data_IF_712414173097
#
_entry.id   IF_712414173097
#
_cell.length_a   1.000
_cell.length_b   1.000
_cell.length_c   1.000
_cell.angle_alpha   90.00
_cell.angle_beta   90.00
_cell.angle_gamma   90.00
#
_symmetry.space_group_name_H-M   'P 1'
#
loop_
_entity.id
_entity.type
_entity.pdbx_description
1 polymer ?
#
# COMPACT_ATOMS: atom_id res chain seq x y z
N UNK A 1 14.34 -25.24 45.91
CA UNK A 1 13.54 -25.29 46.82
C UNK A 1 13.42 -23.86 47.77
N UNK A 2 11.92 -23.05 47.45
CA UNK A 2 11.83 -21.79 47.79
C UNK A 2 12.90 -21.29 49.36
N UNK A 3 12.81 -19.92 48.66
CA UNK A 3 12.02 -18.95 50.24
C UNK A 3 12.35 -17.50 49.62
N UNK A 4 11.62 -16.65 49.88
CA UNK A 4 11.26 -15.26 49.87
C UNK A 4 11.91 -14.77 51.29
N UNK A 5 12.24 -13.25 50.29
CA UNK A 5 12.59 -11.93 51.39
C UNK A 5 12.82 -10.90 51.16
N UNK A 6 11.14 -10.73 52.07
CA UNK A 6 11.03 -9.05 51.98
C UNK A 6 12.74 -8.09 52.18
N UNK A 7 12.33 -6.93 51.64
CA UNK A 7 13.30 -5.90 51.66
C UNK A 7 12.43 -4.49 52.17
N UNK A 8 12.93 -3.60 53.43
CA UNK A 8 11.66 -2.80 54.12
C UNK A 8 11.86 -1.26 53.54
N UNK A 9 11.25 -0.08 53.63
CA UNK A 9 11.12 0.92 53.74
C UNK A 9 12.52 1.39 54.50
N UNK A 10 13.37 2.45 54.47
CA UNK A 10 12.82 3.86 55.01
C UNK A 10 14.35 4.79 54.46
N UNK A 11 14.05 5.87 53.97
CA UNK A 11 15.74 6.96 54.33
C UNK A 11 14.90 7.95 53.27
N UNK A 12 15.05 9.03 54.05
CA UNK A 12 14.08 10.57 53.92
C UNK A 12 15.12 11.41 53.43
N UNK A 13 14.85 12.66 52.69
CA UNK A 13 14.99 14.12 52.07
C UNK A 13 16.19 14.75 52.21
N UNK A 14 16.35 15.35 51.52
CA UNK A 14 15.65 16.91 51.16
C UNK A 14 15.53 17.78 50.30
N UNK A 15 14.55 18.67 50.49
CA UNK A 15 13.79 19.50 49.55
C UNK A 15 14.67 20.70 49.20
N UNK A 16 14.26 20.84 47.87
CA UNK A 16 14.10 22.07 47.58
C UNK A 16 13.19 22.44 46.23
N UNK A 17 12.38 23.98 46.88
CA UNK A 17 11.38 24.20 46.38
C UNK A 17 11.18 25.18 45.00
N UNK A 18 10.33 24.82 44.21
CA UNK A 18 9.65 25.97 43.12
C UNK A 18 8.64 25.58 43.20
N UNK A 19 6.83 26.03 43.51
CA UNK A 19 5.85 26.10 43.38
C UNK A 19 5.73 26.36 41.86
N UNK A 20 4.94 25.91 41.14
CA UNK A 20 4.38 26.10 39.96
C UNK A 20 3.34 25.80 39.77
N UNK A 21 2.47 26.74 40.00
CA UNK A 21 0.91 26.51 40.29
C UNK A 21 0.50 26.65 38.57
N UNK A 22 0.23 25.14 38.89
CA UNK A 22 -0.58 24.65 37.21
C UNK A 22 -1.88 25.06 37.50
N UNK A 23 -2.26 26.46 36.98
CA UNK A 23 -3.84 26.99 37.19
C UNK A 23 -4.09 25.94 35.72
N UNK A 24 -5.29 24.57 36.72
CA UNK A 24 -6.20 24.07 35.29
C UNK A 24 -7.18 25.32 34.97
N UNK A 25 -7.22 25.62 33.60
CA UNK A 25 -7.96 26.06 32.72
C UNK A 25 -8.82 25.05 31.61
N UNK A 26 -10.28 25.73 32.31
CA UNK A 26 -11.28 24.74 31.94
C UNK A 26 -11.58 25.10 30.94
N UNK A 27 -11.26 24.19 29.70
CA UNK A 27 -12.00 23.92 28.20
C UNK A 27 -13.29 24.26 27.96
N UNK A 28 -13.90 25.35 27.93
CA UNK A 28 -15.08 25.30 27.92
C UNK A 28 -15.71 24.96 26.12
N UNK A 29 -16.12 23.53 25.89
CA UNK A 29 -16.52 22.98 24.98
C UNK A 29 -17.60 24.21 24.61
N UNK A 30 -17.25 24.84 23.17
CA UNK A 30 -18.48 25.36 22.41
C UNK A 30 -18.32 24.46 21.36
N UNK A 31 -19.43 23.61 21.53
CA UNK A 31 -20.00 23.11 20.66
C UNK A 31 -21.46 23.60 21.37
N UNK A 32 -21.97 24.61 20.57
CA UNK A 32 -23.50 24.82 20.64
C UNK A 32 -24.42 23.75 20.40
N UNK A 33 -25.04 22.95 20.70
CA UNK A 33 -25.95 22.02 20.48
C UNK A 33 -26.95 23.15 19.29
N UNK A 34 -27.44 22.05 18.58
CA UNK A 34 -28.59 22.21 18.00
C UNK A 34 -29.65 22.56 18.41
N UNK A 35 -30.05 22.45 20.19
CA UNK A 35 -31.10 22.23 20.97
C UNK A 35 -30.95 23.91 21.75
N UNK A 36 -29.64 24.12 21.70
CA UNK A 36 -29.41 25.84 22.16
C UNK A 36 -30.23 27.08 21.51
N UNK A 37 -29.93 26.63 20.07
CA UNK A 37 -30.58 27.52 18.85
C UNK A 37 -31.85 27.64 19.04
N UNK A 38 -32.52 26.33 18.74
CA UNK A 38 -34.24 26.24 19.32
C UNK A 38 -34.63 27.12 20.56
N UNK A 39 -33.68 26.89 21.57
CA UNK A 39 -34.39 27.02 23.15
C UNK A 39 -33.99 28.40 22.98
N UNK A 40 -33.58 29.31 22.01
CA UNK A 40 -33.43 31.04 22.17
C UNK A 40 -34.65 31.10 21.29
N UNK A 41 -35.17 31.01 20.26
CA UNK A 41 -36.52 31.01 19.45
C UNK A 41 -37.58 31.04 20.52
N UNK A 42 -37.65 29.84 21.52
CA UNK A 42 -38.77 29.93 22.06
C UNK A 42 -39.03 30.69 23.52
N UNK A 43 -37.89 31.90 23.84
CA UNK A 43 -38.13 32.84 24.59
C UNK A 43 -38.48 34.21 24.42
N UNK A 44 -38.61 34.61 23.08
CA UNK A 44 -38.57 36.43 22.72
C UNK A 44 -40.53 36.12 22.60
N UNK A 45 -41.37 36.63 22.83
CA UNK A 45 -42.27 37.53 22.92
C UNK A 45 -42.81 37.86 24.50
N UNK A 46 -42.63 38.97 25.12
CA UNK A 46 -43.26 39.59 25.96
C UNK A 46 -42.62 40.90 25.76
N UNK A 47 -43.13 41.99 25.23
CA UNK A 47 -43.39 43.50 25.44
C UNK A 47 -42.77 44.14 23.89
N UNK A 48 -44.13 44.78 23.41
CA UNK A 48 -44.43 46.26 22.91
C UNK A 48 -44.06 46.57 21.67
N UNK A 49 -45.09 46.50 20.51
CA UNK A 49 -44.81 47.50 19.74
C UNK A 49 -43.66 47.39 18.70
N UNK A 50 -43.54 47.04 17.52
CA UNK A 50 -43.38 47.81 16.23
C UNK A 50 -43.66 46.46 15.21
N UNK A 51 -44.77 47.17 14.44
CA UNK A 51 -45.19 46.62 13.36
C UNK A 51 -44.49 46.93 12.41
N UNK A 52 -43.14 46.53 12.00
CA UNK A 52 -42.62 46.15 10.70
C UNK A 52 -42.76 45.05 10.44
N UNK A 53 -43.53 44.63 9.26
CA UNK A 53 -43.79 43.79 8.46
C UNK A 53 -42.10 42.98 7.19
N UNK A 54 -41.60 42.56 8.04
CA UNK A 54 -40.48 42.05 7.44
C UNK A 54 -40.88 40.81 7.13
N UNK A 55 -40.58 40.81 5.29
CA UNK A 55 -40.71 39.79 4.50
C UNK A 55 -40.06 38.23 5.19
N UNK A 56 -40.68 37.68 6.04
CA UNK A 56 -40.50 36.12 6.42
C UNK A 56 -40.48 35.00 4.77
N UNK A 57 -39.09 35.58 4.14
CA UNK A 57 -38.65 34.78 3.36
C UNK A 57 -37.27 34.82 3.41
N UNK A 58 -36.54 34.28 4.79
CA UNK A 58 -36.00 32.80 4.62
C UNK A 58 -36.20 32.23 3.90
N UNK A 59 -35.85 31.59 2.31
CA UNK A 59 -35.82 30.24 1.82
C UNK A 59 -34.77 29.60 2.75
N UNK A 60 -34.92 28.75 3.53
CA UNK A 60 -33.75 28.16 3.77
C UNK A 60 -33.77 27.51 3.01
N UNK A 61 -32.43 27.63 1.75
CA UNK A 61 -31.88 26.82 0.57
C UNK A 61 -31.27 25.65 1.23
N UNK A 62 -32.44 24.87 1.18
CA UNK A 62 -32.13 23.48 1.48
C UNK A 62 -30.58 23.29 0.97
N UNK A 63 -29.81 22.97 1.36
CA UNK A 63 -27.93 22.66 0.81
C UNK A 63 -28.73 21.47 -0.03
N UNK A 64 -28.37 21.09 -1.36
CA UNK A 64 -28.61 20.02 -2.08
C UNK A 64 -27.09 19.01 -1.52
N UNK A 65 -28.49 18.31 -1.05
CA UNK A 65 -27.50 16.87 -0.26
C UNK A 65 -26.24 16.48 -1.30
N UNK A 66 -25.05 16.87 -1.61
CA UNK A 66 -24.39 16.39 -2.48
C UNK A 66 -24.37 14.97 -2.24
N UNK A 67 -24.59 14.16 -2.88
CA UNK A 67 -24.75 12.70 -3.35
C UNK A 67 -23.09 11.98 -2.91
N UNK A 68 -23.26 10.94 -2.19
CA UNK A 68 -22.12 10.05 -1.83
C UNK A 68 -21.68 9.71 -3.21
N UNK A 69 -20.36 9.98 -4.38
CA UNK A 69 -19.64 9.22 -5.54
C UNK A 69 -19.90 7.99 -5.17
N UNK A 70 -20.31 7.17 -6.37
CA UNK A 70 -20.57 5.78 -6.43
C UNK A 70 -19.16 5.29 -6.84
N UNK A 71 -18.84 3.84 -6.20
CA UNK A 71 -17.49 3.41 -6.23
C UNK A 71 -17.62 2.47 -7.34
N UNK A 72 -16.20 2.13 -7.83
CA UNK A 72 -15.23 2.96 -8.31
C UNK A 72 -14.94 4.29 -8.80
N UNK A 73 -14.41 5.08 -8.34
CA UNK A 73 -14.27 6.55 -8.98
C UNK A 73 -13.85 6.38 -10.08
N UNK A 74 -14.55 7.47 -11.16
CA UNK A 74 -13.89 7.86 -12.18
C UNK A 74 -12.62 7.63 -12.47
N UNK A 75 -11.23 7.05 -12.95
CA UNK A 75 -10.44 7.71 -13.71
C UNK A 75 -9.99 8.56 -14.58
N UNK A 76 -9.12 9.71 -14.26
CA UNK A 76 -8.79 10.59 -15.37
C UNK A 76 -7.73 10.59 -15.68
N UNK A 77 -6.85 11.10 -16.64
CA UNK A 77 -5.77 10.95 -17.07
C UNK A 77 -4.92 11.79 -15.63
N UNK A 78 -3.53 11.68 -15.27
CA UNK A 78 -2.62 12.44 -14.24
C UNK A 78 -1.36 11.98 -14.99
N UNK A 79 -0.42 13.20 -14.79
CA UNK A 79 0.48 13.07 -15.23
C UNK A 79 1.59 12.56 -13.89
N UNK A 80 2.18 11.74 -14.49
CA UNK A 80 3.04 10.59 -13.14
C UNK A 80 4.54 12.00 -12.84
N UNK A 81 4.85 12.79 -13.52
CA UNK A 81 5.59 13.81 -12.96
C UNK A 81 5.04 14.75 -12.19
N UNK A 82 3.72 15.32 -12.48
CA UNK A 82 3.18 16.13 -11.31
C UNK A 82 3.20 15.41 -10.23
N UNK A 83 2.70 14.11 -10.03
CA UNK A 83 2.33 13.41 -9.66
C UNK A 83 3.83 12.87 -8.17
N UNK A 84 4.86 12.85 -8.85
CA UNK A 84 6.17 12.84 -8.23
C UNK A 84 6.59 13.99 -7.22
N UNK A 85 6.44 15.16 -8.76
CA UNK A 85 7.01 16.70 -7.79
C UNK A 85 5.84 16.64 -6.64
N UNK A 86 4.68 16.10 -6.42
CA UNK A 86 3.26 16.94 -5.18
C UNK A 86 3.53 15.63 -4.28
N UNK A 87 4.19 14.21 -4.56
CA UNK A 87 4.10 13.74 -3.48
C UNK A 87 5.43 13.73 -2.95
N UNK A 88 6.73 14.08 -3.16
CA UNK A 88 8.14 14.76 -2.42
C UNK A 88 7.57 15.78 -1.52
N UNK A 89 6.90 16.88 -2.15
CA UNK A 89 6.26 18.50 -1.77
C UNK A 89 5.82 17.72 0.18
N UNK A 90 4.73 17.02 -0.50
CA UNK A 90 3.71 16.43 0.49
C UNK A 90 4.58 15.67 1.50
N UNK A 91 5.29 14.94 1.09
CA UNK A 91 5.73 14.10 2.45
C UNK A 91 5.63 14.67 3.58
N UNK A 92 6.19 15.75 3.90
CA UNK A 92 6.51 16.50 5.26
C UNK A 92 4.94 17.22 6.19
N UNK A 93 4.22 17.71 4.92
CA UNK A 93 3.05 18.51 5.35
C UNK A 93 1.86 17.09 5.63
N UNK A 94 2.12 15.94 4.76
CA UNK A 94 0.61 15.04 5.06
C UNK A 94 0.68 14.26 6.07
N UNK A 95 2.03 13.92 6.91
CA UNK A 95 2.25 12.77 7.54
C UNK A 95 3.54 11.61 7.43
N UNK A 96 4.06 11.84 6.05
CA UNK A 96 5.13 10.75 5.86
C UNK A 96 4.84 10.01 4.31
N UNK A 97 4.69 8.76 3.94
CA UNK A 97 4.94 7.94 3.31
C UNK A 97 3.69 7.83 2.51
N UNK A 98 2.72 7.33 3.48
CA UNK A 98 1.46 6.22 2.81
C UNK A 98 0.55 7.80 2.49
N UNK A 99 0.38 8.79 3.15
CA UNK A 99 -0.35 10.26 2.89
C UNK A 99 -0.17 11.04 1.74
N UNK A 100 1.60 11.08 2.07
CA UNK A 100 2.03 11.82 0.73
C UNK A 100 1.71 11.19 -0.47
N UNK A 101 1.68 9.82 -0.98
CA UNK A 101 1.33 8.96 -1.98
C UNK A 101 -0.47 9.25 -2.54
N UNK A 102 -0.88 9.13 -1.55
CA UNK A 102 -2.51 9.87 -1.67
C UNK A 102 -2.18 10.84 -2.23
N UNK A 103 -1.86 11.83 -1.38
CA UNK A 103 -2.27 13.32 -1.09
C UNK A 103 -1.41 13.66 -3.15
N UNK A 104 -0.29 13.17 -3.61
CA UNK A 104 0.32 13.59 -4.94
C UNK A 104 -1.09 12.74 -5.99
N UNK A 105 -1.64 11.71 -5.67
CA UNK A 105 -3.14 11.93 -6.57
C UNK A 105 -3.78 12.61 -6.68
N UNK A 106 -4.43 12.22 -5.51
CA UNK A 106 -5.94 13.01 -4.86
C UNK A 106 -6.02 14.13 -5.63
N UNK A 107 -4.94 15.08 -4.84
CA UNK A 107 -5.06 16.23 -4.61
C UNK A 107 -4.86 17.27 -6.35
N UNK A 108 -3.90 16.14 -6.92
CA UNK A 108 -3.58 16.50 -8.84
C UNK A 108 -5.16 16.26 -9.31
N UNK A 109 -5.71 15.15 -8.88
CA UNK A 109 -6.97 14.79 -9.56
C UNK A 109 -8.09 15.56 -9.17
N UNK A 110 -7.92 15.99 -8.02
CA UNK A 110 -8.78 17.27 -7.48
C UNK A 110 -8.72 19.14 -7.98
N UNK A 111 -7.58 19.43 -7.95
CA UNK A 111 -6.82 20.77 -8.82
C UNK A 111 -7.57 20.00 -10.14
N UNK A 112 -7.21 19.07 -11.01
CA UNK A 112 -7.38 19.30 -12.27
C UNK A 112 -9.13 19.14 -13.04
N UNK A 113 -9.94 18.68 -11.73
CA UNK A 113 -11.34 17.46 -12.10
C UNK A 113 -12.06 18.13 -11.32
N UNK A 114 -12.07 18.43 -9.93
CA UNK A 114 -12.23 18.60 -8.75
C UNK A 114 -13.16 17.50 -8.02
N UNK A 115 -15.03 17.91 -7.72
CA UNK A 115 -15.25 16.47 -7.56
C UNK A 115 -15.31 15.25 -8.24
N UNK A 116 -15.34 14.07 -7.39
CA UNK A 116 -15.05 13.67 -6.32
C UNK A 116 -13.83 13.64 -5.51
N UNK A 117 -13.00 14.29 -6.64
CA UNK A 117 -11.64 14.17 -6.18
C UNK A 117 -11.10 14.99 -4.82
N UNK A 118 -11.72 15.80 -4.75
CA UNK A 118 -11.68 17.09 -3.57
C UNK A 118 -12.28 16.42 -1.92
N UNK A 119 -12.99 15.06 -1.88
CA UNK A 119 -13.49 14.77 -1.00
C UNK A 119 -12.76 14.21 -0.04
N UNK A 120 -11.42 13.26 -0.48
CA UNK A 120 -10.74 12.59 -0.02
C UNK A 120 -9.46 13.81 0.93
N UNK A 121 -9.92 13.94 2.54
CA UNK A 121 -8.54 14.10 3.04
C UNK A 121 -7.30 13.18 3.17
N UNK A 122 -6.00 13.27 2.37
CA UNK A 122 -4.86 12.55 2.03
C UNK A 122 -4.45 12.40 3.99
N UNK A 123 -4.70 13.00 4.55
CA UNK A 123 -3.74 13.06 5.80
C UNK A 123 -4.74 12.53 6.48
N UNK A 124 -5.84 11.93 6.09
CA UNK A 124 -5.75 10.39 6.69
C UNK A 124 -5.58 9.01 6.70
N UNK A 125 -4.25 8.74 5.97
CA UNK A 125 -3.67 8.06 5.51
C UNK A 125 -2.22 7.97 6.59
N UNK A 126 -2.09 9.66 7.23
CA UNK A 126 -0.91 9.77 7.68
C UNK A 126 -0.39 8.67 9.19
N UNK A 127 -1.35 7.72 8.98
CA UNK A 127 -1.01 6.58 10.23
C UNK A 127 0.00 5.30 9.60
N UNK A 128 0.01 5.19 8.19
CA UNK A 128 0.69 4.21 7.13
C UNK A 128 2.42 4.90 7.46
N UNK A 129 2.61 5.82 7.84
CA UNK A 129 3.96 6.28 8.45
C UNK A 129 4.54 5.02 8.76
N UNK A 130 5.94 5.10 8.24
CA UNK A 130 7.19 4.47 9.14
C UNK A 130 6.80 2.96 8.73
N UNK A 131 6.15 2.55 7.74
CA UNK A 131 5.37 1.25 7.80
C UNK A 131 4.51 0.94 8.77
N UNK A 132 3.56 1.47 8.76
CA UNK A 132 2.35 1.19 9.95
C UNK A 132 2.88 1.28 11.47
N UNK A 133 3.64 2.12 11.85
CA UNK A 133 4.43 2.38 12.86
C UNK A 133 5.15 1.24 13.52
N UNK A 134 4.92 -0.25 12.52
CA UNK A 134 6.17 -1.34 12.92
C UNK A 134 6.56 -1.89 11.93
N UNK A 135 6.99 -0.67 10.98
CA UNK A 135 8.34 -1.83 9.95
C UNK A 135 7.82 -2.45 9.01
N UNK A 136 6.18 -2.26 9.17
CA UNK A 136 5.74 -3.47 8.13
C UNK A 136 5.75 -3.07 6.46
N UNK A 137 4.69 -2.97 5.69
CA UNK A 137 4.32 -2.44 4.64
C UNK A 137 4.98 -1.49 4.70
N UNK A 138 5.81 -1.13 3.43
CA UNK A 138 6.07 0.35 2.87
C UNK A 138 5.24 1.44 2.79
N UNK A 139 5.04 2.07 3.60
CA UNK A 139 3.69 3.47 3.73
C UNK A 139 3.59 3.73 2.18
N UNK A 140 4.46 3.62 1.43
CA UNK A 140 4.31 4.30 0.28
C UNK A 140 3.45 3.12 -0.74
N UNK A 141 4.02 1.96 -0.48
CA UNK A 141 3.23 0.99 -0.97
C UNK A 141 1.89 0.76 -0.35
N UNK A 142 1.82 1.34 0.67
CA UNK A 142 0.21 1.21 1.12
C UNK A 142 -0.41 2.47 0.35
N UNK A 143 -0.26 3.51 0.47
CA UNK A 143 -0.42 4.59 -0.45
C UNK A 143 -1.20 4.28 -1.45
N UNK A 144 -0.15 4.08 -2.30
CA UNK A 144 -0.65 3.22 -3.60
C UNK A 144 -1.94 2.13 -3.48
N UNK A 145 -1.78 1.33 -2.55
CA UNK A 145 -3.00 0.27 -2.43
C UNK A 145 -4.27 1.22 -2.48
N UNK A 146 -4.27 2.29 -1.55
CA UNK A 146 -5.25 2.88 -0.91
C UNK A 146 -5.96 4.17 -2.25
N UNK A 147 -4.76 4.38 -3.09
CA UNK A 147 -5.43 4.99 -4.72
C UNK A 147 -6.17 3.71 -5.46
N UNK A 148 -5.41 2.76 -5.50
CA UNK A 148 -6.00 1.37 -6.50
C UNK A 148 -7.11 0.95 -5.37
N UNK A 149 -7.27 0.75 -4.86
CA UNK A 149 -8.73 0.72 -4.29
C UNK A 149 -10.14 1.64 -4.41
N UNK A 150 -9.33 3.17 -4.55
CA UNK A 150 -10.45 3.75 -4.84
C UNK A 150 -11.02 3.84 -6.33
N UNK A 151 -10.42 3.59 -7.35
CA UNK A 151 -9.94 3.71 -8.34
C UNK A 151 -10.86 2.18 -9.43
N UNK A 152 -10.24 1.12 -8.79
CA UNK A 152 -10.23 -0.04 -9.43
C UNK A 152 -10.92 -1.49 -8.68
N UNK A 153 -11.57 -2.19 -9.40
CA UNK A 153 -12.15 -3.02 -8.73
C UNK A 153 -11.29 -4.14 -8.49
N UNK A 154 -11.50 -5.12 -7.62
CA UNK A 154 -10.97 -5.63 -6.69
C UNK A 154 -10.00 -6.79 -7.22
N UNK A 155 -10.11 -7.85 -8.71
CA UNK A 155 -9.30 -8.02 -9.75
C UNK A 155 -7.94 -6.95 -10.29
N UNK A 156 -8.36 -5.96 -10.19
CA UNK A 156 -7.29 -4.75 -11.44
C UNK A 156 -6.68 -4.44 -10.23
N UNK A 157 -7.32 -3.71 -9.26
CA UNK A 157 -6.49 -3.50 -8.20
C UNK A 157 -5.31 -4.39 -7.67
N UNK A 158 -5.92 -5.82 -7.65
CA UNK A 158 -4.89 -6.95 -6.98
C UNK A 158 -3.72 -6.81 -8.44
N UNK A 159 -4.00 -7.38 -9.08
CA UNK A 159 -3.16 -7.29 -10.34
C UNK A 159 -1.82 -5.74 -10.35
N UNK A 160 -2.28 -4.60 -10.16
CA UNK A 160 -1.73 -3.72 -10.46
C UNK A 160 -0.85 -3.29 -9.39
N UNK A 161 -0.89 -4.16 -8.09
CA UNK A 161 -0.97 -4.18 -6.64
C UNK A 161 0.71 -4.90 -6.95
N UNK A 162 0.15 -6.15 -7.50
CA UNK A 162 1.28 -7.28 -7.41
C UNK A 162 2.95 -5.91 -8.26
N UNK A 163 2.55 -6.03 -9.58
CA UNK A 163 2.91 -5.41 -10.60
C UNK A 163 3.94 -4.02 -10.11
N UNK A 164 3.11 -3.25 -9.03
CA UNK A 164 4.01 -2.22 -8.25
C UNK A 164 4.94 -3.02 -6.89
N UNK A 165 4.40 -3.90 -6.35
CA UNK A 165 5.62 -4.63 -5.79
C UNK A 165 6.60 -5.20 -6.00
N UNK A 166 6.77 -5.91 -7.08
CA UNK A 166 7.40 -6.03 -7.90
C UNK A 166 8.41 -5.42 -8.61
N UNK A 167 8.07 -4.38 -9.13
CA UNK A 167 8.63 -3.47 -9.11
C UNK A 167 9.66 -2.58 -8.25
N UNK A 168 8.86 -2.64 -7.01
CA UNK A 168 9.44 -1.63 -5.78
C UNK A 168 10.56 -2.74 -5.36
N UNK A 169 10.59 -3.73 -5.40
CA UNK A 169 11.34 -4.78 -4.91
C UNK A 169 12.95 -5.32 -5.33
N UNK A 170 12.80 -4.39 -6.98
CA UNK A 170 13.82 -4.77 -7.92
C UNK A 170 14.90 -3.14 -8.35
N UNK A 171 13.76 -1.92 -7.96
CA UNK A 171 14.05 -1.11 -8.31
C UNK A 171 15.08 -0.06 -7.87
N UNK A 172 15.89 0.49 -8.01
CA UNK A 172 17.15 1.23 -7.57
C UNK A 172 16.22 2.47 -6.87
N UNK A 173 15.98 2.92 -5.49
CA UNK A 173 15.45 4.11 -4.63
C UNK A 173 17.00 4.68 -3.72
N UNK A 174 16.31 5.84 -3.99
CA UNK A 174 15.19 6.95 -4.73
C UNK A 174 16.37 7.31 -5.99
N UNK A 175 16.19 7.06 -6.58
CA UNK A 175 15.83 7.77 -8.03
C UNK A 175 16.03 9.62 -8.59
N UNK A 176 14.92 9.90 -7.66
CA UNK A 176 14.21 11.02 -7.79
C UNK A 176 14.38 12.18 -6.11
N UNK A 177 15.69 12.71 -5.92
CA UNK A 177 16.66 13.53 -5.34
C UNK A 177 16.29 14.64 -5.17
N UNK A 178 15.44 15.76 -5.55
CA UNK A 178 15.60 17.08 -5.94
C UNK A 178 16.07 18.24 -4.82
N UNK A 179 16.58 17.53 -3.37
CA UNK A 179 16.59 18.56 -2.26
C UNK A 179 18.10 18.36 -1.82
N UNK A 180 18.19 16.66 -1.78
CA UNK A 180 19.33 16.21 -0.91
C UNK A 180 19.68 14.88 -1.81
N UNK A 181 21.22 14.57 -2.11
CA UNK A 181 21.73 13.45 -2.58
C UNK A 181 21.46 12.23 -1.40
N UNK A 182 21.49 11.00 -1.91
CA UNK A 182 21.41 9.88 -1.49
C UNK A 182 21.70 8.60 -1.95
N UNK A 183 22.28 7.66 -1.60
CA UNK A 183 22.42 6.27 -2.04
C UNK A 183 21.63 5.55 -2.68
N UNK A 184 21.72 5.29 -4.05
CA UNK A 184 21.20 4.24 -3.82
C UNK A 184 20.96 2.95 -3.34
N UNK A 185 19.47 2.03 -3.32
CA UNK A 185 19.49 1.20 -2.89
C UNK A 185 18.23 0.51 -3.35
N UNK A 186 18.51 -0.95 -3.18
CA UNK A 186 17.47 -2.33 -3.59
C UNK A 186 17.16 -2.65 -2.56
N UNK A 187 15.45 -2.84 -2.35
CA UNK A 187 14.82 -3.49 -1.27
C UNK A 187 15.48 -5.08 -1.05
N UNK A 188 15.00 -5.38 -1.99
CA UNK A 188 14.17 -6.80 -2.14
C UNK A 188 12.91 -7.21 -1.43
N UNK A 189 12.39 -6.57 -1.06
CA UNK A 189 11.22 -6.78 -0.50
C UNK A 189 10.22 -5.20 0.16
N UNK A 190 9.17 -5.69 0.12
CA UNK A 190 8.27 -5.08 0.23
C UNK A 190 8.67 -3.93 1.68
N UNK A 191 8.61 -4.60 2.60
CA UNK A 191 8.66 -3.96 4.03
C UNK A 191 9.79 -2.47 4.05
N UNK A 192 9.33 -1.79 4.56
CA UNK A 192 9.71 -0.45 5.37
C UNK A 192 10.90 -0.86 6.27
N UNK A 193 11.04 -2.11 6.96
CA UNK A 193 12.33 -2.44 7.52
C UNK A 193 13.34 -2.88 6.80
N UNK A 194 13.72 -3.24 5.41
CA UNK A 194 14.14 -4.09 4.76
C UNK A 194 14.53 -2.83 3.72
N UNK A 195 13.78 -2.15 3.13
CA UNK A 195 14.14 -0.71 2.46
C UNK A 195 15.15 0.09 3.02
N UNK A 196 14.38 0.60 4.46
CA UNK A 196 15.12 1.46 4.88
C UNK A 196 16.50 1.37 5.86
N UNK A 197 16.00 -0.25 6.19
CA UNK A 197 17.52 -1.24 7.06
C UNK A 197 18.55 -0.96 5.77
N UNK A 198 18.66 -1.22 4.26
CA UNK A 198 19.06 -1.59 3.55
C UNK A 198 20.14 -0.59 3.39
N UNK A 199 19.08 0.99 3.30
CA UNK A 199 19.61 1.85 3.20
C UNK A 199 20.44 2.62 4.52
N UNK A 200 20.12 2.72 5.67
CA UNK A 200 20.64 2.84 6.53
C UNK A 200 21.97 2.26 6.34
N UNK A 201 22.25 0.92 6.21
CA UNK A 201 23.82 0.32 6.24
C UNK A 201 24.58 1.10 5.36
N UNK A 202 24.21 0.96 3.96
CA UNK A 202 24.86 1.96 2.84
C UNK A 202 25.29 2.99 3.02
N UNK A 203 24.39 3.84 3.76
CA UNK A 203 24.38 5.66 3.96
C UNK A 203 25.46 5.55 5.00
N UNK A 204 25.16 4.85 5.85
CA UNK A 204 25.81 5.06 7.67
C UNK A 204 24.91 6.29 8.55
N UNK A 205 23.58 6.41 7.79
CA UNK A 205 22.77 7.23 8.40
C UNK A 205 21.79 6.47 9.64
N UNK A 206 21.14 7.27 10.49
CA UNK A 206 20.56 7.05 11.39
C UNK A 206 18.34 7.15 11.03
N UNK A 207 17.67 6.15 11.16
CA UNK A 207 16.50 6.37 11.25
C UNK A 207 15.83 7.69 11.15
N UNK A 208 16.01 8.07 12.43
CA UNK A 208 15.38 9.78 13.00
C UNK A 208 16.55 10.76 11.98
N UNK A 209 17.36 10.55 11.25
CA UNK A 209 18.03 11.17 10.31
C UNK A 209 17.33 12.10 8.68
N UNK A 210 17.39 13.24 8.58
CA UNK A 210 16.70 14.54 7.76
C UNK A 210 17.22 13.60 6.06
N UNK A 211 18.50 12.81 5.78
CA UNK A 211 18.54 12.30 4.96
C UNK A 211 18.03 10.91 4.43
N UNK A 212 17.61 10.28 5.63
CA UNK A 212 16.62 9.31 5.68
C UNK A 212 14.79 10.14 5.53
N UNK A 213 14.45 10.89 5.98
CA UNK A 213 13.20 11.50 5.71
C UNK A 213 13.00 11.82 4.05
N UNK A 214 14.56 12.84 3.32
CA UNK A 214 14.38 13.08 2.02
C UNK A 214 14.48 11.74 0.94
N UNK A 215 15.22 10.36 1.76
CA UNK A 215 15.22 9.40 0.73
C UNK A 215 13.87 9.04 0.57
N UNK A 216 12.93 9.17 1.90
CA UNK A 216 11.64 8.12 2.40
C UNK A 216 10.48 9.03 0.85
N UNK A 217 11.15 10.64 1.00
CA UNK A 217 9.95 11.40 0.31
C UNK A 217 10.38 11.18 -1.64
N UNK A 218 11.41 10.58 -1.63
CA UNK A 218 11.99 10.17 -3.08
C UNK A 218 11.31 9.28 -3.70
N UNK A 219 11.58 7.97 -3.10
CA UNK A 219 11.07 6.84 -3.28
C UNK A 219 9.35 7.07 -2.91
N UNK A 220 8.65 7.61 -2.01
CA UNK A 220 7.26 7.64 -1.96
C UNK A 220 6.67 8.65 -3.11
N UNK A 221 7.83 9.64 -3.55
CA UNK A 221 7.06 10.18 -5.04
C UNK A 221 7.83 9.17 -6.31
N UNK A 222 8.11 8.18 -6.43
CA UNK A 222 8.38 7.40 -7.35
C UNK A 222 7.27 5.96 -7.16
N UNK A 223 6.93 5.42 -6.16
CA UNK A 223 5.72 5.23 -6.02
C UNK A 223 4.71 5.19 -6.83
N UNK A 224 4.37 6.64 -6.25
CA UNK A 224 3.51 7.56 -6.54
C UNK A 224 3.21 7.44 -8.32
N UNK A 225 4.24 7.95 -8.68
CA UNK A 225 4.43 8.16 -10.37
C UNK A 225 4.00 6.71 -11.06
N UNK A 226 4.49 5.68 -10.38
CA UNK A 226 4.47 4.41 -11.11
C UNK A 226 3.04 3.76 -10.88
N UNK A 227 1.99 4.47 -9.58
CA UNK A 227 1.19 4.17 -9.54
C UNK A 227 0.10 4.54 -11.35
N UNK A 228 0.72 6.13 -10.80
CA UNK A 228 -0.35 6.42 -12.03
C UNK A 228 0.11 6.08 -13.20
N UNK A 229 1.59 5.94 -14.10
CA UNK A 229 1.51 5.53 -14.94
C UNK A 229 0.55 4.32 -15.46
N UNK A 230 0.91 3.15 -14.36
CA UNK A 230 -0.18 1.89 -14.59
C UNK A 230 -1.78 1.98 -14.60
N UNK A 231 -2.31 3.23 -13.74
CA UNK A 231 -3.40 3.38 -13.78
C UNK A 231 -3.26 3.94 -15.72
N UNK A 232 -2.74 4.92 -15.57
CA UNK A 232 -3.24 5.69 -16.94
C UNK A 232 -2.91 4.14 -17.94
N UNK A 233 -2.45 2.99 -18.10
CA UNK A 233 -1.80 2.01 -19.20
C UNK A 233 -3.71 1.31 -18.94
N UNK A 234 -3.97 1.13 -17.45
CA UNK A 234 -5.10 -0.03 -17.38
C UNK A 234 -6.55 0.55 -18.16
N UNK A 235 -6.54 2.16 -18.24
CA UNK A 235 -7.55 2.78 -18.65
C UNK A 235 -7.54 3.43 -19.61
N UNK A 236 -6.43 2.87 -20.55
CA UNK A 236 -6.17 3.50 -21.81
C UNK A 236 -5.88 4.83 -22.32
N UNK A 237 -5.28 5.43 -20.97
CA UNK A 237 -5.09 6.87 -21.36
C UNK A 237 -3.36 6.82 -21.48
N UNK A 238 -2.96 6.20 -21.28
CA UNK A 238 -1.23 6.13 -21.69
C UNK A 238 -1.24 4.72 -22.87
N UNK A 239 -0.08 4.48 -23.52
CA UNK A 239 0.55 3.38 -23.88
C UNK A 239 0.95 3.12 -22.94
N UNK A 240 1.50 1.44 -22.89
CA UNK A 240 1.77 0.61 -21.89
C UNK A 240 3.70 0.69 -22.52
N UNK A 241 4.68 0.88 -21.93
CA UNK A 241 5.90 1.25 -22.32
C UNK A 241 5.87 -0.38 -22.82
N UNK A 242 6.65 0.07 -24.37
CA UNK A 242 6.97 -1.00 -25.11
C UNK A 242 8.72 -2.13 -24.21
N UNK A 243 8.31 -2.95 -23.21
CA UNK A 243 9.17 -3.51 -22.91
C UNK A 243 9.48 -4.28 -24.44
N UNK A 244 10.64 -4.06 -24.95
CA UNK A 244 11.11 -5.36 -25.74
C UNK A 244 11.43 -6.43 -24.33
N UNK A 245 10.75 -7.35 -24.51
CA UNK A 245 10.98 -8.60 -23.75
C UNK A 245 12.64 -8.31 -23.54
N UNK A 246 12.60 -8.58 -22.20
CA UNK A 246 14.16 -9.13 -22.07
C UNK A 246 14.05 -10.71 -22.40
N UNK A 247 14.89 -10.46 -23.53
CA UNK A 247 15.04 -11.83 -23.52
C UNK A 247 15.97 -12.67 -22.51
N UNK A 248 15.06 -13.40 -21.87
CA UNK A 248 16.08 -14.20 -20.61
C UNK A 248 16.14 -15.51 -22.07
N UNK A 249 17.47 -15.82 -22.20
CA UNK A 249 17.56 -16.79 -23.29
C UNK A 249 16.67 -18.08 -22.56
N UNK A 250 15.96 -18.19 -23.59
CA UNK A 250 14.84 -19.38 -23.33
C UNK A 250 16.01 -20.60 -22.89
N UNK A 251 15.65 -21.32 -21.75
CA UNK A 251 16.53 -22.62 -21.33
C UNK A 251 16.57 -23.26 -22.43
N UNK A 252 18.44 -23.88 -23.00
CA UNK A 252 18.85 -24.51 -23.82
C UNK A 252 18.16 -26.02 -23.06
N UNK A 253 17.11 -26.89 -23.50
CA UNK A 253 16.58 -27.73 -22.97
C UNK A 253 16.86 -28.99 -23.30
N UNK A 254 17.77 -30.10 -22.48
CA UNK A 254 18.04 -31.05 -23.11
C UNK A 254 16.95 -31.79 -23.46
N UNK A 255 17.08 -33.27 -24.02
CA UNK A 255 16.42 -33.94 -25.13
C UNK A 255 14.81 -34.88 -24.16
N UNK A 256 15.60 -34.68 -22.99
CA UNK A 256 15.17 -34.89 -21.68
C UNK A 256 14.31 -33.95 -20.91
N UNK A 257 14.33 -32.73 -20.94
CA UNK A 257 13.55 -31.48 -20.66
C UNK A 257 12.23 -31.19 -21.33
N UNK A 258 11.70 -31.35 -20.23
CA UNK A 258 10.00 -30.94 -20.83
C UNK A 258 9.24 -29.21 -20.29
N UNK A 259 9.19 -28.24 -20.88
CA UNK A 259 8.20 -27.47 -19.93
C UNK A 259 6.83 -27.64 -20.25
N UNK A 260 6.12 -27.25 -19.21
CA UNK A 260 4.55 -27.30 -19.14
C UNK A 260 4.01 -25.71 -18.31
N UNK A 261 2.92 -25.51 -18.60
CA UNK A 261 2.37 -24.12 -18.25
C UNK A 261 1.10 -24.67 -18.28
N UNK A 262 0.46 -23.58 -16.90
CA UNK A 262 -0.72 -24.02 -16.36
C UNK A 262 -1.24 -22.84 -15.71
N UNK A 263 -2.36 -21.95 -16.07
CA UNK A 263 -3.45 -21.02 -15.31
C UNK A 263 -3.68 -21.38 -13.58
N UNK A 264 -2.56 -20.31 -12.87
CA UNK A 264 -2.39 -20.20 -11.35
C UNK A 264 -3.84 -19.35 -11.23
N UNK A 265 -3.90 -19.46 -9.77
CA UNK A 265 -4.66 -18.12 -9.33
C UNK A 265 -4.61 -16.84 -9.46
N UNK A 266 -2.97 -16.15 -9.59
CA UNK A 266 -2.42 -15.17 -9.77
C UNK A 266 -1.97 -14.77 -10.81
N UNK A 267 -1.87 -15.72 -11.69
CA UNK A 267 -0.73 -15.72 -12.97
C UNK A 267 -0.60 -17.38 -13.63
N UNK A 268 0.04 -17.10 -14.86
CA UNK A 268 0.28 -18.12 -15.35
C UNK A 268 1.93 -19.16 -14.95
N UNK A 269 2.12 -20.50 -14.41
CA UNK A 269 2.86 -20.99 -13.65
C UNK A 269 3.42 -21.86 -14.91
N UNK A 270 4.64 -22.07 -14.89
CA UNK A 270 6.17 -22.70 -15.58
C UNK A 270 6.48 -23.34 -14.98
N UNK A 271 6.49 -24.94 -15.43
CA UNK A 271 7.73 -25.66 -14.77
C UNK A 271 8.30 -26.57 -16.10
N UNK A 272 9.44 -27.05 -15.77
CA UNK A 272 10.50 -27.51 -15.94
C UNK A 272 10.49 -29.23 -15.77
N UNK A 273 10.44 -29.96 -16.45
CA UNK A 273 10.55 -31.31 -15.95
C UNK A 273 11.55 -31.48 -16.89
N UNK A 274 12.29 -33.15 -15.84
CA UNK A 274 13.81 -33.51 -16.14
C UNK A 274 13.20 -35.09 -15.99
N UNK A 275 13.13 -35.67 -17.64
CA UNK A 275 13.19 -37.22 -17.17
C UNK A 275 14.50 -37.66 -17.32
N UNK A 276 14.22 -39.04 -16.42
CA UNK A 276 15.65 -40.10 -16.72
C UNK A 276 14.80 -41.55 -16.87
N UNK A 277 14.51 -42.04 -18.62
CA UNK A 277 14.04 -42.98 -18.97
C UNK A 277 12.63 -42.83 -18.76
N UNK A 278 12.32 -43.71 -17.63
CA UNK A 278 10.55 -43.89 -17.44
C UNK A 278 10.06 -42.92 -16.32
N UNK A 279 10.98 -42.13 -15.97
CA UNK A 279 11.44 -41.42 -13.84
C UNK A 279 11.48 -39.86 -14.18
N UNK A 280 10.74 -39.42 -13.62
CA UNK A 280 10.90 -37.75 -13.14
C UNK A 280 12.11 -37.67 -12.06
N UNK A 281 13.06 -36.98 -13.08
CA UNK A 281 14.54 -37.08 -12.20
C UNK A 281 14.31 -35.43 -11.28
N UNK A 282 13.50 -34.34 -12.17
CA UNK A 282 13.83 -33.17 -11.30
C UNK A 282 12.50 -32.55 -12.03
N UNK A 283 12.00 -31.42 -10.99
CA UNK A 283 10.86 -30.50 -11.38
C UNK A 283 11.43 -29.34 -10.59
N UNK A 284 11.33 -28.17 -11.89
CA UNK A 284 11.65 -26.84 -10.94
C UNK A 284 10.89 -25.47 -11.52
N UNK A 285 10.09 -25.36 -10.97
CA UNK A 285 9.19 -23.82 -11.15
C UNK A 285 10.20 -23.07 -11.75
N UNK A 286 9.78 -22.69 -12.93
CA UNK A 286 10.55 -21.48 -13.62
C UNK A 286 9.87 -20.23 -13.55
N UNK A 287 8.42 -20.05 -13.32
CA UNK A 287 8.03 -18.85 -13.23
C UNK A 287 6.41 -18.83 -12.73
N UNK A 288 6.22 -18.44 -11.53
CA UNK A 288 4.93 -17.80 -10.87
C UNK A 288 4.41 -16.88 -10.56
N UNK A 289 3.52 -16.68 -9.82
CA UNK A 289 2.47 -15.56 -9.41
C UNK A 289 1.85 -15.98 -8.38
N UNK A 290 1.98 -17.21 -7.91
CA UNK A 290 1.66 -17.38 -6.60
C UNK A 290 2.00 -17.30 -5.31
N UNK A 291 1.07 -16.78 -4.86
CA UNK A 291 1.57 -16.44 -3.29
C UNK A 291 1.94 -17.72 -2.12
N UNK A 292 1.84 -18.87 -2.33
CA UNK A 292 1.72 -19.82 -1.97
C UNK A 292 2.71 -21.17 -1.50
N UNK A 293 3.66 -20.05 -1.00
CA UNK A 293 5.23 -21.01 -0.52
C UNK A 293 5.07 -22.14 -0.88
N UNK A 294 4.08 -22.97 0.29
CA UNK A 294 3.78 -24.10 0.69
C UNK A 294 3.53 -25.29 -0.56
N UNK A 295 2.66 -24.53 -1.38
CA UNK A 295 2.64 -25.36 -2.22
C UNK A 295 3.95 -25.33 -3.62
N UNK A 296 4.12 -24.20 -3.91
CA UNK A 296 5.19 -24.20 -4.89
C UNK A 296 6.79 -25.15 -4.26
N UNK A 297 6.83 -25.17 -3.05
CA UNK A 297 8.05 -26.11 -2.61
C UNK A 297 7.38 -27.82 -2.37
N UNK A 298 6.09 -27.81 -1.63
CA UNK A 298 5.92 -29.65 -1.60
C UNK A 298 5.11 -29.82 -2.86
N UNK A 299 4.44 -29.17 -3.60
CA UNK A 299 4.08 -30.09 -4.56
C UNK A 299 4.64 -30.85 -5.95
N UNK A 300 5.97 -30.32 -6.00
CA UNK A 300 7.09 -30.68 -7.12
C UNK A 300 7.51 -31.87 -6.29
N UNK A 301 7.99 -31.65 -4.88
CA UNK A 301 8.74 -32.71 -4.30
C UNK A 301 7.69 -33.85 -3.91
N UNK A 302 6.49 -33.61 -3.79
CA UNK A 302 5.42 -34.91 -3.61
C UNK A 302 5.46 -35.46 -4.60
N UNK A 303 5.39 -34.77 -6.26
CA UNK A 303 5.18 -35.44 -7.41
C UNK A 303 6.71 -36.68 -7.43
N UNK A 304 7.70 -35.87 -7.31
CA UNK A 304 9.19 -36.52 -7.32
C UNK A 304 9.16 -37.69 -6.21
N UNK A 305 8.60 -37.51 -5.35
CA UNK A 305 8.82 -38.69 -4.34
C UNK A 305 7.93 -39.85 -4.74
N UNK A 306 6.32 -39.73 -5.17
CA UNK A 306 5.91 -40.90 -5.88
C UNK A 306 5.66 -41.02 -6.95
N UNK A 307 5.97 -40.54 -7.79
CA UNK A 307 6.70 -40.35 -9.62
C UNK A 307 5.35 -40.54 -9.90
N UNK A 308 4.50 -39.61 -9.47
CA UNK A 308 2.91 -39.40 -10.24
C UNK A 308 2.31 -38.26 -9.50
N UNK A 309 0.95 -37.55 -10.42
CA UNK A 309 0.63 -36.45 -10.58
C UNK A 309 -0.48 -36.72 -9.86
N UNK A 310 -0.93 -38.25 -9.06
CA UNK A 310 -2.14 -38.12 -8.25
C UNK A 310 -1.22 -37.84 -6.28
N UNK A 311 -1.07 -36.40 -6.80
CA UNK A 311 -1.04 -35.82 -4.98
C UNK A 311 -1.89 -34.94 -4.66
N UNK A 312 -1.78 -35.16 -2.74
CA UNK A 312 -3.30 -34.35 -2.46
C UNK A 312 -2.54 -33.25 -2.31
N UNK A 313 -3.57 -32.00 -2.82
CA UNK A 313 -3.63 -30.51 -2.72
C UNK A 313 -3.02 -30.23 -1.45
N UNK A 314 -2.78 -29.35 -0.96
CA UNK A 314 -2.49 -28.73 0.35
C UNK A 314 -3.29 -27.39 0.89
N UNK A 315 -3.64 -28.00 1.91
CA UNK A 315 -4.81 -27.18 2.84
C UNK A 315 -4.19 -25.98 2.69
N UNK A 316 -5.62 -24.65 2.37
CA UNK A 316 -5.10 -23.34 2.01
C UNK A 316 -4.52 -23.29 0.67
N UNK A 317 -4.04 -24.00 -0.11
CA UNK A 317 -3.00 -23.44 -1.30
C UNK A 317 -4.10 -24.42 -2.58
N UNK A 318 -5.31 -24.71 -2.74
CA UNK A 318 -5.94 -26.07 -3.73
C UNK A 318 -5.72 -25.62 -4.93
N UNK A 319 -6.19 -24.15 -5.41
CA UNK A 319 -5.98 -23.31 -6.73
C UNK A 319 -4.53 -23.76 -7.28
N UNK A 320 -4.11 -23.68 -6.45
CA UNK A 320 -1.68 -23.05 -6.75
C UNK A 320 -1.72 -24.75 -6.53
N UNK A 321 -2.40 -25.45 -6.12
CA UNK A 321 -1.61 -26.50 -5.98
C UNK A 321 -2.14 -27.74 -7.48
N UNK A 322 -2.75 -27.23 -7.64
CA UNK A 322 -4.22 -27.70 -9.30
C UNK A 322 -3.32 -27.04 -10.49
N UNK A 323 -2.72 -26.14 -10.02
CA UNK A 323 -2.49 -25.12 -11.08
C UNK A 323 -0.63 -25.66 -11.48
N UNK A 324 -0.23 -26.32 -10.29
CA UNK A 324 1.33 -26.76 -10.08
C UNK A 324 1.13 -28.12 -10.92
N UNK A 325 -0.06 -29.11 -10.60
CA UNK A 325 -0.02 -30.20 -10.49
C UNK A 325 -0.36 -30.44 -12.28
N UNK A 326 -1.37 -28.99 -12.92
CA UNK A 326 -1.64 -29.10 -14.17
C UNK A 326 -0.69 -28.71 -14.90
N UNK A 327 0.35 -27.66 -14.90
CA UNK A 327 1.58 -27.18 -15.09
C UNK A 327 2.80 -28.79 -15.94
N UNK A 328 2.48 -29.81 -14.63
CA UNK A 328 3.38 -30.65 -14.76
C UNK A 328 3.23 -31.79 -15.71
N UNK A 329 1.72 -32.14 -15.14
CA UNK A 329 1.13 -33.36 -16.32
C UNK A 329 1.16 -32.49 -17.86
N UNK A 330 1.02 -31.27 -17.96
CA UNK A 330 1.20 -30.44 -19.52
C UNK A 330 2.58 -30.79 -19.88
N UNK A 331 3.88 -30.91 -19.19
CA UNK A 331 5.13 -31.23 -19.40
C UNK A 331 5.26 -32.29 -19.90
N UNK A 332 4.62 -33.26 -18.93
CA UNK A 332 4.28 -35.01 -18.76
C UNK A 332 3.68 -35.69 -20.01
N UNK A 333 3.07 -34.48 -20.74
CA UNK A 333 2.60 -35.07 -22.08
C UNK A 333 3.34 -34.85 -22.81
N UNK A 334 4.64 -33.92 -23.20
CA UNK A 334 5.29 -34.21 -24.27
C UNK A 334 6.21 -35.16 -24.11
N UNK A 335 6.39 -35.95 -23.39
CA UNK A 335 7.58 -36.99 -22.87
C UNK A 335 6.75 -38.00 -24.57
N UNK A 336 8.40 -38.29 -25.06
CA UNK A 336 8.05 -39.36 -26.52
C UNK A 336 8.39 -40.63 -25.49
#
# INVERSE_FOLDING_TARGET
MYTIGRVKQAGVCPAATKHSTRRKIPMKSIVQSRRDFLALAGKGMLGAAALATVPAVVTAQADEAIAAPAWPWEWKYVDPTKVMERTYASFSTHGGCCAAVVAGVVEELAENYGYPYNQINPRMFANGGGGYGRKTLCGSLGGACAVLGLFCESKASGSLRNQIYEWYEKHEFPQYQPVMESVFTVSNSIQCSDSVGNWMTASGKEFSSPERAARCAGLSAEVAAKCVELLNIEYGLAAAPVVEPAEEPAPELAPNEYIGTADGYNGPVKVKVTMDGEKIAKIEVLEHKEDMANAIAEIPDAVMKNQTTEVDTIGGATVTSKALLAAINDALSQVK
#
